data_IF_140791261368
#
_entry.id   IF_140791261368
#
_cell.length_a   1.000
_cell.length_b   1.000
_cell.length_c   1.000
_cell.angle_alpha   90.00
_cell.angle_beta   90.00
_cell.angle_gamma   90.00
#
_symmetry.space_group_name_H-M   'P 1'
#
loop_
_entity.id
_entity.type
_entity.pdbx_description
1 polymer ?
#
# COMPACT_ATOMS: atom_id res chain seq x y z
N UNK A 1 11.20 22.30 77.33
CA UNK A 1 10.04 21.74 76.72
C UNK A 1 9.33 21.74 76.01
N UNK A 2 9.98 21.37 74.47
CA UNK A 2 9.09 21.43 73.66
C UNK A 2 8.20 20.26 73.46
N UNK A 3 7.30 20.69 73.01
CA UNK A 3 5.80 19.57 72.40
C UNK A 3 6.29 19.56 70.66
N UNK A 4 6.61 18.58 70.51
CA UNK A 4 7.41 18.38 68.87
C UNK A 4 5.85 17.24 68.50
N UNK A 5 5.00 18.32 67.73
CA UNK A 5 3.34 17.59 67.01
C UNK A 5 4.15 16.91 65.71
N UNK A 6 3.25 15.99 66.17
CA UNK A 6 3.84 14.89 64.20
C UNK A 6 2.69 14.41 63.67
N UNK A 7 2.56 15.64 62.44
CA UNK A 7 1.82 15.67 61.65
C UNK A 7 2.03 13.97 60.51
N UNK A 8 1.07 13.36 60.62
CA UNK A 8 0.75 12.12 59.52
C UNK A 8 -0.01 13.09 58.49
N UNK A 9 1.51 13.13 57.48
CA UNK A 9 0.37 12.85 56.34
C UNK A 9 -0.22 12.15 55.36
N UNK A 10 -1.19 11.48 55.37
CA UNK A 10 -2.17 10.76 54.59
C UNK A 10 -1.87 11.08 53.57
N UNK A 11 -0.66 10.34 52.55
CA UNK A 11 -0.93 10.22 51.29
C UNK A 11 -1.73 9.36 50.60
N UNK A 12 -2.81 10.18 50.02
CA UNK A 12 -3.86 9.41 49.37
C UNK A 12 -3.57 9.41 47.78
N UNK A 13 -3.15 8.05 47.62
CA UNK A 13 -2.82 7.89 46.46
C UNK A 13 -3.55 7.71 45.71
N UNK A 14 -4.16 9.08 44.53
CA UNK A 14 -5.49 8.23 44.18
C UNK A 14 -4.60 8.35 42.67
N UNK A 15 -4.13 6.35 42.45
CA UNK A 15 -4.15 5.85 41.13
C UNK A 15 -5.67 6.24 40.10
N UNK A 16 -4.96 7.50 39.77
CA UNK A 16 -6.18 7.79 38.28
C UNK A 16 -5.59 6.33 37.12
N UNK A 17 -6.77 5.50 37.17
CA UNK A 17 -6.47 4.47 36.55
C UNK A 17 -7.02 5.26 34.92
N UNK A 18 -6.34 5.54 33.91
CA UNK A 18 -6.17 5.99 32.80
C UNK A 18 -6.53 4.85 32.34
N UNK A 19 -7.94 4.19 31.97
CA UNK A 19 -8.80 3.43 31.11
C UNK A 19 -8.27 3.59 29.58
N UNK A 20 -7.70 3.15 28.76
CA UNK A 20 -7.72 3.57 27.50
C UNK A 20 -9.16 2.81 27.17
N UNK A 21 -9.86 4.05 26.75
CA UNK A 21 -11.08 3.67 26.34
C UNK A 21 -10.71 3.50 24.93
N UNK A 22 -10.16 1.85 24.41
CA UNK A 22 -10.33 1.48 23.09
C UNK A 22 -11.51 2.02 22.79
N UNK A 23 -11.29 2.96 21.76
CA UNK A 23 -12.41 3.60 20.54
C UNK A 23 -13.32 2.02 20.19
N UNK A 24 -14.38 1.89 20.28
CA UNK A 24 -15.22 1.38 19.97
C UNK A 24 -15.10 0.94 18.36
N UNK A 25 -15.02 0.15 17.89
CA UNK A 25 -14.73 -0.02 16.50
C UNK A 25 -16.22 -1.09 16.02
N UNK A 26 -16.83 -0.70 14.75
CA UNK A 26 -17.99 -1.94 14.86
C UNK A 26 -17.58 -1.78 13.25
N UNK A 27 -17.69 -2.14 12.49
CA UNK A 27 -17.70 -2.45 10.96
C UNK A 27 -18.70 -3.20 10.25
N UNK A 28 -19.34 -2.94 9.12
CA UNK A 28 -20.51 -3.39 8.48
C UNK A 28 -19.51 -4.04 7.16
N UNK A 29 -19.11 -5.54 7.67
CA UNK A 29 -18.26 -6.55 6.74
C UNK A 29 -18.89 -6.39 5.69
N UNK A 30 -20.51 -6.87 5.70
CA UNK A 30 -21.04 -6.69 4.04
C UNK A 30 -21.13 -5.47 3.17
N UNK A 31 -21.31 -4.70 3.47
CA UNK A 31 -21.16 -2.96 3.08
C UNK A 31 -19.74 -2.68 2.46
N UNK A 32 -19.04 -3.28 3.18
CA UNK A 32 -17.62 -2.72 2.96
C UNK A 32 -16.57 -3.72 1.78
N UNK A 33 -17.41 -5.35 1.71
CA UNK A 33 -16.65 -6.01 0.64
C UNK A 33 -16.72 -5.44 -1.01
N UNK A 34 -18.25 -5.21 -0.92
CA UNK A 34 -17.98 -4.68 -2.51
C UNK A 34 -17.19 -3.19 -3.03
N UNK A 35 -17.23 -2.39 -1.88
CA UNK A 35 -16.65 -0.90 -1.88
C UNK A 35 -15.13 -1.18 -2.05
N UNK A 36 -14.54 -2.35 -1.23
CA UNK A 36 -12.96 -3.01 -1.36
C UNK A 36 -12.80 -3.24 -3.17
N UNK A 37 -13.75 -4.09 -3.71
CA UNK A 37 -14.11 -4.41 -4.83
C UNK A 37 -13.82 -3.38 -5.84
N UNK A 38 -14.44 -2.25 -5.61
CA UNK A 38 -14.58 -1.43 -6.52
C UNK A 38 -13.22 -0.30 -6.28
N UNK A 39 -12.91 -0.19 -4.81
CA UNK A 39 -11.18 0.51 -5.01
C UNK A 39 -10.23 -0.23 -5.54
N UNK A 40 -10.37 -1.44 -6.19
CA UNK A 40 -9.30 -2.17 -6.34
C UNK A 40 -9.29 -2.00 -8.38
N UNK A 41 -10.10 -1.67 -8.87
CA UNK A 41 -9.90 -0.99 -10.14
C UNK A 41 -10.28 -0.11 -10.25
N UNK A 42 -10.12 1.05 -9.20
CA UNK A 42 -10.41 2.72 -9.31
C UNK A 42 -8.64 3.09 -9.18
N UNK A 43 -7.76 2.31 -8.52
CA UNK A 43 -6.70 3.05 -8.45
C UNK A 43 -5.81 3.42 -9.52
N UNK A 44 -5.00 4.05 -9.26
CA UNK A 44 -4.01 4.10 -10.31
C UNK A 44 -2.66 2.93 -10.68
N UNK A 45 -2.73 2.32 -11.44
CA UNK A 45 -1.55 1.61 -11.36
C UNK A 45 -0.29 1.75 -11.93
N UNK A 46 0.72 1.68 -11.76
CA UNK A 46 2.08 2.06 -12.37
C UNK A 46 2.54 0.96 -13.24
N UNK A 47 2.33 -0.53 -12.74
CA UNK A 47 2.39 -1.66 -14.17
C UNK A 47 1.74 -1.44 -15.55
N UNK A 48 0.86 -1.62 -15.06
CA UNK A 48 -0.52 -1.11 -16.09
C UNK A 48 0.22 0.16 -16.72
N UNK A 49 0.56 1.26 -15.70
CA UNK A 49 0.70 2.35 -16.94
C UNK A 49 2.20 2.26 -17.92
N UNK A 50 2.97 1.21 -16.96
CA UNK A 50 4.48 1.11 -17.64
C UNK A 50 4.36 0.38 -18.52
N UNK A 51 3.84 -0.36 -19.22
CA UNK A 51 3.42 -1.87 -19.58
C UNK A 51 2.90 -1.15 -20.83
N UNK A 52 1.90 0.09 -20.83
CA UNK A 52 1.25 0.82 -21.57
C UNK A 52 2.42 1.43 -22.58
N UNK A 53 2.98 2.28 -21.67
CA UNK A 53 4.27 3.09 -22.01
C UNK A 53 5.24 2.36 -23.22
N UNK A 54 5.91 1.52 -22.59
CA UNK A 54 6.60 0.28 -23.26
C UNK A 54 6.15 0.10 -24.48
N UNK A 55 4.88 -0.43 -24.78
CA UNK A 55 3.92 -0.78 -25.99
C UNK A 55 4.39 0.44 -27.07
N UNK A 56 4.34 1.20 -26.43
CA UNK A 56 3.89 2.71 -27.45
C UNK A 56 5.45 3.39 -27.74
N UNK A 57 6.39 3.29 -26.90
CA UNK A 57 7.63 4.38 -27.04
C UNK A 57 8.73 3.25 -27.09
N UNK A 58 9.56 3.28 -28.65
CA UNK A 58 10.33 2.45 -29.24
C UNK A 58 11.05 2.08 -28.04
N UNK A 59 12.35 1.37 -28.17
CA UNK A 59 13.58 1.31 -27.95
C UNK A 59 13.89 1.82 -26.04
N UNK A 60 12.73 2.09 -25.44
CA UNK A 60 12.68 2.26 -24.32
C UNK A 60 13.72 0.76 -23.42
N UNK A 61 14.22 1.86 -22.40
CA UNK A 61 15.33 0.07 -21.57
C UNK A 61 14.65 0.67 -19.78
N UNK A 62 14.50 -0.68 -19.43
CA UNK A 62 14.29 -0.11 -17.99
C UNK A 62 15.20 0.29 -16.72
N UNK A 63 15.34 0.94 -16.02
CA UNK A 63 16.77 1.95 -15.18
C UNK A 63 16.07 1.54 -13.95
N UNK A 64 17.11 0.74 -13.15
CA UNK A 64 16.68 0.19 -11.67
C UNK A 64 17.12 1.83 -10.65
N UNK A 65 17.29 1.53 -9.93
CA UNK A 65 17.09 2.65 -8.56
C UNK A 65 19.03 2.50 -8.50
N UNK A 66 19.94 1.40 -8.44
CA UNK A 66 20.99 1.53 -8.22
C UNK A 66 21.70 2.67 -9.49
N UNK A 67 20.72 2.97 -10.38
CA UNK A 67 21.57 3.69 -11.57
C UNK A 67 20.98 5.14 -11.40
N UNK A 68 20.03 5.43 -10.25
CA UNK A 68 19.10 6.74 -10.46
C UNK A 68 20.39 7.79 -9.98
N UNK A 69 21.22 7.72 -8.90
CA UNK A 69 21.97 9.09 -8.83
C UNK A 69 23.07 9.32 -9.83
N UNK A 70 23.35 7.66 -10.63
CA UNK A 70 23.82 8.30 -11.91
C UNK A 70 24.04 9.12 -12.69
N UNK A 71 22.67 8.36 -13.27
CA UNK A 71 22.03 8.47 -14.84
C UNK A 71 21.08 9.95 -14.43
N UNK A 72 20.36 10.24 -13.73
CA UNK A 72 19.22 11.31 -13.32
C UNK A 72 19.21 12.37 -12.14
N UNK A 73 20.77 11.95 -11.45
CA UNK A 73 21.15 12.70 -10.07
C UNK A 73 19.71 12.60 -9.46
N UNK A 74 18.92 11.33 -9.24
CA UNK A 74 18.05 11.30 -8.32
C UNK A 74 18.12 10.83 -7.15
N UNK A 75 17.48 10.87 -5.95
CA UNK A 75 17.80 10.45 -4.53
C UNK A 75 16.84 9.16 -4.15
N UNK A 76 17.04 7.89 -4.33
CA UNK A 76 16.54 6.81 -4.38
C UNK A 76 15.81 6.88 -3.19
N UNK A 77 16.17 7.30 -1.78
CA UNK A 77 16.10 7.21 -0.52
C UNK A 77 14.55 8.05 -0.51
N UNK A 78 14.26 9.09 -1.50
CA UNK A 78 13.14 9.76 -1.55
C UNK A 78 11.67 9.03 -2.42
N UNK A 79 11.92 7.91 -2.26
CA UNK A 79 11.09 7.12 -3.59
C UNK A 79 10.83 5.96 -3.17
N UNK A 80 9.29 5.84 -2.48
CA UNK A 80 8.95 4.69 -2.46
C UNK A 80 8.72 3.52 -3.41
N UNK A 81 8.40 3.79 -4.68
CA UNK A 81 7.78 2.84 -5.82
C UNK A 81 8.92 3.70 -7.04
N UNK A 82 8.74 2.88 -8.41
CA UNK A 82 9.38 3.72 -9.09
C UNK A 82 8.56 2.44 -10.32
N UNK A 83 8.57 3.40 -11.78
CA UNK A 83 8.43 3.03 -13.25
C UNK A 83 9.73 3.43 -14.01
N UNK A 84 10.97 3.73 -14.20
CA UNK A 84 11.79 4.41 -15.31
C UNK A 84 11.94 3.57 -16.34
N UNK A 85 12.00 4.14 -17.25
CA UNK A 85 12.43 3.69 -18.57
C UNK A 85 13.18 5.08 -19.58
N UNK A 86 14.43 4.63 -20.26
CA UNK A 86 14.46 5.53 -21.27
C UNK A 86 15.20 5.55 -22.39
N UNK A 87 15.20 5.46 -23.99
CA UNK A 87 15.93 5.42 -24.99
C UNK A 87 16.82 6.08 -25.11
N UNK A 88 18.14 6.09 -24.60
CA UNK A 88 19.78 6.65 -24.87
C UNK A 88 19.41 7.82 -26.29
N UNK A 89 19.33 7.09 -27.33
CA UNK A 89 19.41 7.28 -28.75
C UNK A 89 18.24 8.67 -29.10
N UNK A 90 17.23 8.46 -28.42
CA UNK A 90 15.87 9.29 -29.15
C UNK A 90 15.92 10.44 -28.02
N UNK A 91 16.29 10.08 -26.89
CA UNK A 91 16.22 11.27 -25.27
C UNK A 91 13.96 10.61 -24.94
N UNK A 92 14.15 10.17 -25.76
CA UNK A 92 12.25 9.20 -24.97
C UNK A 92 12.66 8.79 -23.68
N UNK A 93 11.21 9.06 -22.88
CA UNK A 93 11.61 8.46 -21.36
C UNK A 93 10.23 8.93 -20.82
N UNK A 94 10.26 8.13 -19.86
CA UNK A 94 9.36 8.03 -18.73
C UNK A 94 10.04 8.08 -17.12
N UNK A 95 9.17 8.22 -16.47
CA UNK A 95 8.97 8.74 -14.55
C UNK A 95 7.95 8.73 -14.29
N UNK A 96 7.79 7.10 -13.72
CA UNK A 96 6.44 7.25 -12.60
C UNK A 96 7.23 6.99 -11.00
N UNK A 97 7.05 7.95 -9.94
CA UNK A 97 7.48 7.62 -9.23
C UNK A 97 6.12 8.19 -7.69
N UNK A 98 6.26 7.30 -7.16
CA UNK A 98 5.59 7.89 -5.62
C UNK A 98 6.72 8.18 -4.72
N UNK A 99 7.08 9.71 -4.52
CA UNK A 99 7.69 9.56 -3.40
C UNK A 99 7.25 9.70 -2.47
N UNK A 100 8.25 9.00 -0.85
CA UNK A 100 8.00 9.20 0.19
C UNK A 100 7.08 10.56 0.88
N UNK A 101 6.79 10.41 1.55
CA UNK A 101 6.05 11.63 2.87
C UNK A 101 6.63 12.37 2.67
N UNK A 102 6.27 13.90 2.76
CA UNK A 102 7.30 15.18 3.02
C UNK A 102 7.82 15.30 1.25
N UNK A 103 8.43 14.37 0.37
CA UNK A 103 9.50 14.13 -0.65
C UNK A 103 9.29 14.57 -1.62
N UNK A 104 7.86 14.82 -2.12
CA UNK A 104 6.99 15.26 -3.53
C UNK A 104 7.55 16.14 -3.98
N UNK A 105 8.52 17.33 -3.68
CA UNK A 105 8.72 18.72 -4.37
C UNK A 105 10.45 18.82 -4.48
N UNK A 106 10.84 17.74 -3.66
CA UNK A 106 12.38 17.47 -3.73
C UNK A 106 12.68 16.11 -5.18
N UNK A 107 12.04 15.69 -5.23
CA UNK A 107 11.84 14.43 -6.41
C UNK A 107 11.31 15.10 -7.34
N UNK A 108 10.29 16.15 -7.49
CA UNK A 108 9.55 16.95 -8.48
C UNK A 108 10.68 17.80 -9.36
N UNK A 109 11.65 18.39 -8.22
CA UNK A 109 12.86 19.32 -8.73
C UNK A 109 13.70 18.42 -9.32
N UNK A 110 14.49 17.35 -8.41
CA UNK A 110 15.61 16.57 -9.43
C UNK A 110 14.78 15.93 -10.57
N UNK A 111 13.78 15.41 -10.76
CA UNK A 111 13.07 15.24 -12.49
C UNK A 111 13.31 16.55 -13.23
N UNK A 112 12.83 17.62 -13.14
CA UNK A 112 12.73 18.47 -13.72
C UNK A 112 14.42 19.35 -14.12
N UNK A 113 14.92 19.26 -12.88
CA UNK A 113 16.49 19.35 -13.08
C UNK A 113 16.81 18.61 -14.04
N UNK A 114 16.89 17.20 -14.05
CA UNK A 114 17.42 16.46 -15.14
C UNK A 114 16.74 16.83 -16.55
N UNK A 115 15.69 16.54 -16.59
CA UNK A 115 14.80 16.97 -18.16
C UNK A 115 15.47 18.52 -18.72
N UNK A 116 15.51 19.48 -17.91
CA UNK A 116 16.20 20.83 -18.27
C UNK A 116 17.95 20.68 -18.57
N UNK A 117 18.91 19.70 -17.92
CA UNK A 117 19.81 19.52 -18.25
C UNK A 117 19.64 18.16 -19.83
N UNK A 118 18.53 17.80 -20.13
CA UNK A 118 18.80 16.86 -21.45
C UNK A 118 18.11 18.24 -22.28
N UNK A 119 17.40 19.45 -22.20
CA UNK A 119 17.15 20.03 -23.15
C UNK A 119 15.74 19.36 -23.50
N UNK A 120 15.07 18.32 -22.60
CA UNK A 120 13.90 17.74 -23.45
C UNK A 120 12.47 18.47 -22.74
N UNK A 121 12.29 19.44 -21.56
CA UNK A 121 11.38 19.85 -21.10
C UNK A 121 10.42 19.88 -21.72
N UNK A 122 10.52 21.16 -22.99
CA UNK A 122 9.42 21.51 -23.75
C UNK A 122 8.89 20.26 -24.36
N UNK A 123 8.72 18.80 -24.89
CA UNK A 123 8.76 17.60 -24.78
C UNK A 123 7.93 16.86 -24.28
N UNK A 124 8.28 17.29 -22.68
CA UNK A 124 7.43 16.66 -21.69
C UNK A 124 6.09 16.52 -21.47
N UNK A 125 5.61 15.79 -20.75
CA UNK A 125 4.02 16.29 -20.25
C UNK A 125 4.01 15.54 -18.98
N UNK A 126 3.85 16.39 -17.41
CA UNK A 126 3.34 15.96 -16.10
C UNK A 126 2.08 16.11 -15.88
N UNK A 127 1.80 14.78 -15.04
CA UNK A 127 0.71 14.68 -14.22
C UNK A 127 0.85 14.27 -13.51
N UNK A 128 0.20 14.49 -12.00
CA UNK A 128 0.11 13.97 -10.34
C UNK A 128 -1.12 13.00 -10.36
N UNK A 129 -1.03 11.92 -10.10
CA UNK A 129 -2.13 10.33 -10.52
C UNK A 129 -1.80 9.68 -8.55
N UNK A 130 -2.63 9.82 -7.77
CA UNK A 130 -3.00 8.88 -6.75
C UNK A 130 -1.63 9.06 -5.87
N UNK A 131 -0.57 10.06 -6.00
CA UNK A 131 0.55 10.57 -5.15
C UNK A 131 1.58 10.07 -5.96
N UNK A 132 1.48 9.74 -7.39
CA UNK A 132 2.38 9.55 -8.62
C UNK A 132 2.81 10.60 -9.09
N UNK A 133 4.18 10.74 -9.05
CA UNK A 133 4.50 12.12 -10.18
C UNK A 133 5.03 11.17 -11.78
N UNK A 134 4.24 11.37 -12.86
CA UNK A 134 4.57 11.02 -13.81
C UNK A 134 5.01 11.83 -15.01
N UNK A 135 6.05 11.86 -15.18
CA UNK A 135 6.37 12.56 -16.56
C UNK A 135 6.43 11.31 -17.83
N UNK A 136 6.30 12.19 -18.99
CA UNK A 136 6.55 11.46 -20.08
C UNK A 136 7.28 12.36 -21.26
N UNK A 137 8.43 12.26 -22.08
CA UNK A 137 9.19 12.71 -22.75
C UNK A 137 8.71 12.00 -23.95
N UNK A 138 7.93 12.12 -24.99
CA UNK A 138 8.12 11.79 -26.00
C UNK A 138 6.86 12.56 -27.56
N UNK A 139 7.52 12.71 -28.48
CA UNK A 139 6.92 13.93 -29.76
C UNK A 139 5.44 13.60 -29.22
N UNK A 140 4.67 12.55 -28.57
CA UNK A 140 3.20 12.50 -28.65
C UNK A 140 3.16 12.85 -26.25
N UNK A 141 3.89 13.03 -26.09
CA UNK A 141 3.75 12.67 -24.65
C UNK A 141 2.37 13.26 -23.98
N UNK A 142 1.40 14.23 -24.44
CA UNK A 142 0.36 14.84 -24.28
C UNK A 142 -0.78 13.63 -24.23
N UNK A 143 -0.44 12.73 -25.03
CA UNK A 143 -1.71 11.90 -25.86
C UNK A 143 -1.03 10.69 -24.92
N UNK A 144 -0.15 10.03 -24.65
CA UNK A 144 -0.02 9.25 -24.05
C UNK A 144 -0.06 9.46 -22.73
N UNK A 145 -0.03 10.61 -21.81
CA UNK A 145 -0.10 11.03 -20.74
C UNK A 145 -1.82 11.06 -20.21
N UNK A 146 -2.35 11.32 -21.37
CA UNK A 146 -3.93 11.25 -20.96
C UNK A 146 -4.50 9.87 -21.10
N UNK A 147 -3.59 8.96 -21.62
CA UNK A 147 -4.17 7.53 -21.21
C UNK A 147 -3.46 6.33 -20.04
N UNK A 148 -2.33 6.57 -19.71
CA UNK A 148 -1.37 6.62 -18.82
C UNK A 148 -2.17 6.65 -17.70
N UNK A 149 -2.81 8.29 -17.28
CA UNK A 149 -3.54 8.56 -16.14
C UNK A 149 -4.86 7.91 -15.97
N UNK A 150 -5.44 7.38 -16.88
CA UNK A 150 -6.82 6.12 -16.83
C UNK A 150 -6.07 4.83 -16.47
N UNK A 151 -4.11 4.36 -16.85
CA UNK A 151 -4.10 3.47 -16.52
C UNK A 151 -4.50 2.73 -14.90
N UNK A 152 -5.68 1.78 -15.07
CA UNK A 152 -5.88 1.13 -13.44
C UNK A 152 -5.67 -0.22 -13.82
N UNK A 153 -5.34 -0.79 -11.92
CA UNK A 153 -4.87 -2.01 -11.89
C UNK A 153 -5.54 -2.75 -13.08
N UNK A 154 -5.11 -3.76 -13.72
CA UNK A 154 -6.25 -5.46 -14.70
C UNK A 154 -5.88 -5.84 -13.32
N UNK A 155 -7.05 -6.13 -12.64
CA UNK A 155 -7.06 -7.40 -11.52
C UNK A 155 -7.66 -8.56 -12.04
N UNK A 156 -6.44 -9.18 -12.87
CA UNK A 156 -6.66 -10.26 -13.88
C UNK A 156 -6.85 -11.62 -12.49
N UNK A 157 -8.85 -11.80 -12.76
CA UNK A 157 -8.97 -12.18 -12.16
C UNK A 157 -10.05 -11.73 -10.70
N UNK A 158 -10.96 -11.77 -10.27
CA UNK A 158 -11.97 -11.34 -9.10
C UNK A 158 -11.53 -12.13 -8.18
N UNK A 159 -11.72 -11.85 -6.88
CA UNK A 159 -11.01 -12.11 -5.44
C UNK A 159 -12.17 -12.52 -5.37
N UNK A 160 -11.59 -13.85 -4.77
CA UNK A 160 -12.74 -14.26 -3.95
C UNK A 160 -12.74 -14.29 -2.51
N UNK A 161 -14.37 -14.34 -2.41
CA UNK A 161 -14.43 -14.02 -0.46
C UNK A 161 -13.93 -15.48 0.21
N UNK A 162 -12.90 -15.53 1.10
CA UNK A 162 -12.80 -16.78 1.87
C UNK A 162 -14.08 -17.23 2.59
N UNK A 163 -14.28 -18.18 2.52
CA UNK A 163 -15.64 -19.23 3.29
C UNK A 163 -15.09 -19.76 4.58
N UNK A 164 -15.93 -20.61 5.30
CA UNK A 164 -15.21 -21.10 6.89
C UNK A 164 -14.17 -22.32 6.48
N UNK A 165 -14.78 -22.93 5.02
CA UNK A 165 -13.56 -24.18 4.96
C UNK A 165 -12.14 -23.97 4.53
N UNK A 166 -12.11 -22.70 3.74
CA UNK A 166 -10.80 -21.89 3.46
C UNK A 166 -10.21 -21.14 4.25
N UNK A 167 -10.60 -21.12 5.52
CA UNK A 167 -10.52 -19.84 6.55
C UNK A 167 -9.62 -21.29 7.50
N UNK A 168 -9.91 -22.36 7.81
CA UNK A 168 -9.30 -23.50 7.95
C UNK A 168 -8.23 -23.86 7.58
N UNK A 169 -8.74 -24.27 5.83
CA UNK A 169 -7.13 -24.79 5.49
C UNK A 169 -6.22 -23.58 4.85
N UNK A 170 -6.39 -22.57 4.64
CA UNK A 170 -5.96 -21.73 4.32
C UNK A 170 -4.85 -21.19 5.45
N UNK A 171 -5.61 -20.57 6.24
CA UNK A 171 -5.05 -19.72 7.45
C UNK A 171 -4.53 -20.44 8.70
N UNK A 172 -5.54 -21.77 8.71
CA UNK A 172 -5.58 -22.74 10.37
C UNK A 172 -6.18 -21.98 11.37
N UNK A 173 -6.98 -20.90 10.71
CA UNK A 173 -8.13 -20.55 11.67
C UNK A 173 -9.59 -21.13 11.86
N UNK A 174 -9.81 -21.27 12.86
CA UNK A 174 -11.09 -22.02 12.83
C UNK A 174 -12.37 -20.64 13.25
N UNK A 175 -13.70 -21.51 12.41
CA UNK A 175 -14.24 -20.88 13.23
C UNK A 175 -14.65 -20.01 14.09
N UNK A 176 -14.42 -20.91 15.12
CA UNK A 176 -14.94 -20.87 16.77
C UNK A 176 -13.68 -19.15 17.32
N UNK A 177 -12.84 -19.16 16.48
CA UNK A 177 -11.43 -18.21 17.08
C UNK A 177 -11.96 -17.02 16.82
N UNK A 178 -12.96 -16.63 15.89
CA UNK A 178 -13.39 -15.45 15.24
C UNK A 178 -14.76 -15.30 15.34
N UNK A 179 -15.53 -13.66 15.98
CA UNK A 179 -16.71 -13.36 15.78
C UNK A 179 -16.72 -13.14 14.31
N UNK A 180 -16.55 -12.39 13.94
CA UNK A 180 -16.77 -11.62 11.95
C UNK A 180 -14.98 -11.94 11.31
N UNK A 181 -15.57 -12.00 10.38
CA UNK A 181 -14.53 -11.67 9.25
C UNK A 181 -14.50 -11.17 7.68
N UNK A 182 -13.73 -10.49 6.90
CA UNK A 182 -13.81 -10.43 5.66
C UNK A 182 -12.93 -10.78 5.09
N UNK A 183 -12.00 -11.70 4.03
CA UNK A 183 -10.97 -12.10 3.89
C UNK A 183 -11.71 -12.51 2.29
N UNK A 184 -10.29 -11.37 1.40
CA UNK A 184 -10.12 -11.24 0.00
C UNK A 184 -9.47 -11.79 -0.79
N UNK A 185 -8.90 -12.91 -1.41
CA UNK A 185 -7.79 -13.42 -2.09
C UNK A 185 -7.87 -13.45 -3.20
N UNK A 186 -7.03 -13.67 -4.35
CA UNK A 186 -7.09 -13.62 -5.45
C UNK A 186 -7.34 -15.52 -6.16
N UNK A 187 -8.48 -15.72 -7.11
CA UNK A 187 -8.70 -17.10 -7.23
C UNK A 187 -7.45 -17.83 -7.87
N UNK A 188 -6.39 -17.23 -8.50
CA UNK A 188 -5.25 -17.70 -9.28
C UNK A 188 -3.74 -16.85 -8.61
N UNK A 189 -3.05 -17.81 -8.96
CA UNK A 189 -1.50 -17.05 -8.49
C UNK A 189 -1.22 -16.07 -9.66
N UNK A 190 -1.87 -15.37 -10.19
CA UNK A 190 -1.83 -14.03 -10.83
C UNK A 190 -1.49 -13.09 -10.08
N UNK A 191 -1.68 -12.58 -9.45
CA UNK A 191 -1.71 -11.45 -8.73
C UNK A 191 -1.66 -11.84 -6.93
N UNK A 192 -1.12 -10.45 -6.08
CA UNK A 192 -0.94 -10.77 -4.42
C UNK A 192 -1.81 -10.39 -3.76
N UNK A 193 -3.06 -9.19 -4.44
CA UNK A 193 -3.60 -8.60 -3.73
C UNK A 193 -4.20 -9.43 -2.78
N UNK A 194 -4.58 -9.09 -1.33
CA UNK A 194 -5.13 -9.66 -0.41
C UNK A 194 -5.77 -8.56 0.53
N UNK A 195 -6.80 -9.00 1.02
CA UNK A 195 -7.51 -8.28 2.28
C UNK A 195 -7.84 -9.22 3.53
N UNK A 196 -7.77 -8.85 4.47
CA UNK A 196 -8.03 -9.51 5.87
C UNK A 196 -8.63 -8.64 7.00
N UNK A 197 -9.19 -8.56 7.30
CA UNK A 197 -10.33 -7.96 8.01
C UNK A 197 -10.61 -8.75 9.25
N UNK A 198 -10.44 -9.13 10.13
CA UNK A 198 -10.80 -10.36 11.28
C UNK A 198 -10.92 -9.89 12.77
N UNK A 199 -12.25 -9.78 12.97
CA UNK A 199 -12.49 -9.80 14.92
C UNK A 199 -11.98 -10.77 15.59
N UNK A 200 -11.34 -11.57 15.96
CA UNK A 200 -11.27 -12.48 16.79
C UNK A 200 -12.02 -12.41 18.14
N UNK A 201 -12.37 -13.83 18.36
CA UNK A 201 -13.09 -13.87 19.74
C UNK A 201 -12.46 -13.91 21.13
N UNK A 202 -12.91 -13.31 22.01
CA UNK A 202 -12.67 -12.71 23.20
C UNK A 202 -11.13 -13.82 23.20
N UNK A 203 -9.87 -13.40 24.02
CA UNK A 203 -8.71 -14.44 24.28
C UNK A 203 -8.24 -15.12 23.33
N UNK A 204 -8.28 -14.89 21.93
CA UNK A 204 -8.45 -15.47 20.63
C UNK A 204 -7.16 -14.75 19.93
N UNK A 205 -7.25 -13.41 20.17
CA UNK A 205 -6.56 -12.09 19.41
C UNK A 205 -5.02 -13.38 18.91
N UNK A 206 -4.00 -13.08 19.87
CA UNK A 206 -2.89 -13.43 19.81
C UNK A 206 -2.81 -14.83 18.50
N UNK A 207 -3.39 -15.92 18.97
CA UNK A 207 -3.44 -17.00 18.21
C UNK A 207 -4.26 -16.54 16.71
N UNK A 208 -5.17 -15.90 16.86
CA UNK A 208 -5.29 -15.51 15.12
C UNK A 208 -4.18 -14.66 14.43
N UNK A 209 -3.40 -13.74 15.53
CA UNK A 209 -2.85 -12.60 15.05
C UNK A 209 -1.58 -13.80 14.52
N UNK A 210 -1.01 -14.55 14.98
CA UNK A 210 0.08 -15.18 14.54
C UNK A 210 -0.12 -16.37 13.60
N UNK A 211 -1.54 -17.40 13.53
CA UNK A 211 -1.67 -17.58 12.41
C UNK A 211 -1.67 -16.81 10.90
N UNK A 212 -2.18 -15.51 11.08
CA UNK A 212 -2.25 -14.40 9.95
C UNK A 212 -0.65 -13.96 9.40
N UNK A 213 0.01 -13.56 10.53
CA UNK A 213 1.41 -13.46 10.53
C UNK A 213 2.17 -14.35 9.62
N UNK A 214 1.62 -15.55 9.90
CA UNK A 214 2.56 -17.30 9.32
C UNK A 214 1.81 -17.12 7.55
N UNK A 215 0.67 -16.71 7.75
CA UNK A 215 0.28 -16.96 6.50
C UNK A 215 0.53 -15.72 5.61
N UNK A 216 1.33 -14.56 6.03
CA UNK A 216 1.48 -13.47 5.44
C UNK A 216 3.24 -13.82 4.70
N UNK A 217 3.92 -14.13 5.95
CA UNK A 217 5.38 -15.29 5.76
C UNK A 217 4.98 -15.72 4.71
N UNK A 218 4.70 -16.92 4.88
CA UNK A 218 4.37 -17.98 3.23
C UNK A 218 4.19 -17.03 2.12
N UNK A 219 3.16 -16.21 1.99
CA UNK A 219 2.82 -15.50 0.58
C UNK A 219 4.23 -15.07 0.50
N UNK A 220 4.57 -13.77 1.02
CA UNK A 220 5.92 -13.59 0.70
C UNK A 220 7.17 -14.24 0.41
N UNK A 221 7.42 -15.31 0.94
CA UNK A 221 8.50 -16.40 0.38
C UNK A 221 7.63 -17.06 -0.80
N UNK A 222 6.44 -17.07 -0.97
CA UNK A 222 6.33 -17.44 -2.42
C UNK A 222 6.18 -16.56 -3.39
N UNK A 223 6.23 -15.20 -3.48
CA UNK A 223 6.17 -14.06 -4.57
C UNK A 223 7.67 -13.71 -4.75
N UNK A 224 8.28 -14.04 -3.96
CA UNK A 224 9.84 -13.72 -3.80
C UNK A 224 10.86 -14.53 -5.39
N UNK A 225 10.24 -15.12 -5.48
CA UNK A 225 11.26 -16.17 -6.47
C UNK A 225 9.85 -15.77 -8.15
N UNK A 226 8.61 -15.22 -7.63
CA UNK A 226 7.89 -15.47 -9.03
C UNK A 226 7.57 -14.76 -9.93
N UNK A 227 7.65 -13.24 -8.95
CA UNK A 227 7.05 -12.20 -9.67
C UNK A 227 7.20 -10.84 -8.66
N UNK A 228 8.59 -10.24 -9.16
CA UNK A 228 9.04 -9.16 -8.23
C UNK A 228 8.05 -8.07 -8.34
N UNK A 229 7.01 -7.62 -8.91
CA UNK A 229 6.33 -6.85 -8.40
C UNK A 229 5.14 -6.80 -7.64
N UNK A 230 4.75 -8.52 -7.39
CA UNK A 230 4.18 -8.94 -6.32
C UNK A 230 4.39 -9.54 -5.34
N UNK A 231 5.53 -9.54 -5.26
CA UNK A 231 6.52 -9.49 -4.54
C UNK A 231 6.92 -8.18 -3.70
N UNK A 232 6.69 -7.40 -4.16
CA UNK A 232 6.91 -5.81 -3.39
C UNK A 232 5.41 -5.39 -2.95
N UNK A 233 4.45 -5.67 -3.39
CA UNK A 233 2.89 -5.85 -2.73
C UNK A 233 3.10 -6.10 -1.45
N UNK A 234 3.13 -7.78 -1.46
CA UNK A 234 3.61 -8.23 -0.28
C UNK A 234 4.27 -7.47 0.61
N UNK A 235 5.48 -7.56 0.67
CA UNK A 235 6.90 -7.06 0.93
C UNK A 235 5.62 -5.36 1.95
N UNK A 236 5.48 -4.88 1.15
CA UNK A 236 4.89 -3.69 1.38
C UNK A 236 3.74 -3.27 1.61
N UNK A 237 2.89 -4.42 2.46
CA UNK A 237 1.91 -4.89 2.58
C UNK A 237 1.30 -3.93 3.84
N UNK A 238 0.51 -3.45 4.48
CA UNK A 238 -0.20 -2.76 5.64
C UNK A 238 -0.97 -3.64 6.80
N UNK A 239 -0.18 -3.43 7.80
CA UNK A 239 -0.56 -4.47 9.01
C UNK A 239 -0.79 -3.62 10.01
N UNK A 240 -2.59 -3.37 10.84
CA UNK A 240 -2.93 -2.40 11.65
C UNK A 240 -4.08 -3.69 12.83
N UNK A 241 -3.90 -2.43 13.81
CA UNK A 241 -5.10 -3.32 14.48
C UNK A 241 -6.05 -2.03 15.05
N UNK A 242 -7.23 -2.21 14.47
CA UNK A 242 -8.27 -1.02 14.26
C UNK A 242 -9.45 -1.51 15.29
N UNK A 243 -9.39 -1.10 17.04
CA UNK A 243 -10.19 -1.68 17.46
C UNK A 243 -9.77 -2.88 18.30
N UNK A 244 -10.74 -4.07 18.03
CA UNK A 244 -10.77 -5.57 18.19
C UNK A 244 -10.48 -6.22 16.81
N UNK A 245 -10.30 -5.27 15.58
CA UNK A 245 -10.18 -5.83 14.56
C UNK A 245 -8.58 -5.77 14.34
N UNK A 246 -8.47 -7.39 13.26
CA UNK A 246 -6.92 -7.54 13.06
C UNK A 246 -7.00 -7.13 11.43
N UNK A 247 -5.89 -6.34 10.70
CA UNK A 247 -6.41 -6.12 9.26
C UNK A 247 -5.00 -5.66 8.63
N UNK A 248 -5.00 -6.90 7.59
CA UNK A 248 -3.43 -6.92 6.35
C UNK A 248 -3.93 -6.24 5.47
N UNK A 249 -3.56 -5.60 4.61
CA UNK A 249 -3.70 -4.91 3.25
C UNK A 249 -2.55 -5.53 2.58
N UNK A 250 -2.80 -6.18 1.11
CA UNK A 250 -2.06 -5.95 0.27
C UNK A 250 -2.34 -5.51 -1.04
N UNK A 251 -2.30 -4.34 -1.44
CA UNK A 251 -2.58 -3.43 -2.29
C UNK A 251 -1.70 -2.84 -2.86
N UNK A 252 -1.98 -2.28 -4.54
CA UNK A 252 -1.51 -0.89 -5.13
C UNK A 252 -1.75 -0.09 -4.13
N UNK A 253 -2.88 0.25 -3.53
CA UNK A 253 -2.94 1.58 -2.33
C UNK A 253 -3.30 0.96 -0.84
N UNK A 254 -2.26 0.43 -0.29
CA UNK A 254 -2.61 0.01 0.95
C UNK A 254 -3.14 1.18 2.14
N UNK A 255 -3.49 2.39 1.77
CA UNK A 255 -3.57 3.53 3.10
C UNK A 255 -4.93 3.68 2.21
N UNK A 256 -5.27 3.95 0.79
CA UNK A 256 -6.75 4.05 0.40
C UNK A 256 -7.40 3.01 1.18
N UNK A 257 -7.24 1.58 0.90
CA UNK A 257 -8.19 1.01 1.60
C UNK A 257 -8.39 0.85 2.78
N UNK A 258 -7.70 1.44 3.55
CA UNK A 258 -7.72 1.34 5.35
C UNK A 258 -8.28 2.61 5.69
N UNK A 259 -8.48 3.32 4.62
CA UNK A 259 -9.34 4.25 4.57
C UNK A 259 -10.84 4.55 4.53
N UNK A 260 -10.97 3.51 3.47
CA UNK A 260 -12.30 2.94 3.20
C UNK A 260 -12.82 1.86 4.70
N UNK A 261 -11.79 1.49 5.24
CA UNK A 261 -12.23 0.10 6.11
C UNK A 261 -12.55 1.42 7.07
N UNK A 262 -11.68 2.60 7.59
CA UNK A 262 -12.33 3.31 8.79
C UNK A 262 -13.85 4.02 8.72
N UNK A 263 -13.67 4.69 7.19
CA UNK A 263 -15.00 5.28 6.88
C UNK A 263 -16.30 4.22 7.20
N UNK A 264 -15.95 3.36 7.16
CA UNK A 264 -17.33 1.85 7.33
C UNK A 264 -17.57 1.85 8.83
N UNK A 265 -16.69 2.64 9.49
CA UNK A 265 -17.16 2.26 11.14
C UNK A 265 -18.42 2.83 11.27
N UNK A 266 -19.36 1.88 12.45
CA UNK A 266 -20.65 2.70 12.62
C UNK A 266 -20.55 2.50 13.86
N UNK A 267 -19.88 3.03 14.78
CA UNK A 267 -19.93 2.71 16.29
C UNK A 267 -19.71 4.37 16.56
#
# INVERSE_FOLDING_TARGET
MKKVLLCLFAFCSIFMITGCTSEKVSLNLKELAPKIDTLQGNTFDRLTASELLNGKIEGLVDVYEYEFKQKFNLTVENISEYSVSVNEGTNNMYFILKPNEGKKDSVKTEVEAYLTSKNVKEKSSFEEVDGYLIYIVADNSKDLLNEVKNAKAQIFGALMQVEDDLLTTQFGIEKDMVEEYLIKMPMMITNSHTYIIVKPTEGKKDVVKEKLDTYMTNLEEQWKTYLPDQYELVKNRLVKEYGDYLIYIVSSDNEAVFNEIKANNQA
#
